data_IF_470368933281
#
_entry.id   IF_470368933281
#
_cell.length_a   1.000
_cell.length_b   1.000
_cell.length_c   1.000
_cell.angle_alpha   90.00
_cell.angle_beta   90.00
_cell.angle_gamma   90.00
#
_symmetry.space_group_name_H-M   'P 1'
#
loop_
_entity.id
_entity.type
_entity.pdbx_description
1 polymer ?
#
# COMPACT_ATOMS: atom_id res chain seq x y z
N UNK A 1 18.86 -15.41 -6.80
CA UNK A 1 18.28 -14.24 -6.77
C UNK A 1 17.80 -13.39 -5.77
N UNK A 2 18.01 -12.46 -5.19
CA UNK A 2 17.53 -11.48 -3.86
C UNK A 2 16.14 -11.52 -4.40
N UNK A 3 15.42 -11.54 -3.25
CA UNK A 3 14.18 -11.60 -3.20
C UNK A 3 13.66 -9.57 -3.35
N UNK A 4 12.79 -9.69 -4.13
CA UNK A 4 12.05 -8.36 -4.67
C UNK A 4 11.91 -7.36 -3.26
N UNK A 5 12.12 -6.22 -2.80
CA UNK A 5 11.64 -5.43 -2.01
C UNK A 5 10.32 -5.46 -1.81
N UNK A 6 9.22 -5.31 -0.82
CA UNK A 6 7.80 -5.91 -0.77
C UNK A 6 7.38 -4.60 0.49
N UNK A 7 5.91 -4.15 0.15
CA UNK A 7 5.36 -3.22 0.86
C UNK A 7 4.07 -3.49 0.70
N UNK A 8 3.71 -2.71 2.51
CA UNK A 8 1.93 -2.93 2.68
C UNK A 8 1.54 -1.54 2.50
N UNK A 9 0.50 -1.22 1.39
CA UNK A 9 -0.02 -0.41 1.73
C UNK A 9 -1.83 0.07 1.51
N UNK A 10 -1.91 0.78 2.65
CA UNK A 10 -3.29 0.95 3.60
C UNK A 10 -4.01 2.03 2.52
N UNK A 11 -5.37 1.16 2.00
CA UNK A 11 -6.33 1.90 1.87
C UNK A 11 -7.65 1.76 2.55
N UNK A 12 -8.33 2.91 2.47
CA UNK A 12 -9.66 2.50 2.75
C UNK A 12 -10.90 2.44 2.00
N UNK A 13 -11.71 1.30 2.73
CA UNK A 13 -11.84 0.59 1.06
C UNK A 13 -13.61 1.38 0.51
N UNK A 14 -13.83 2.40 1.51
CA UNK A 14 -15.12 2.88 1.07
C UNK A 14 -14.59 4.20 0.21
N UNK A 15 -13.03 4.77 -0.05
CA UNK A 15 -12.42 5.46 -1.22
C UNK A 15 -12.11 4.69 -2.34
N UNK A 16 -10.95 3.14 -2.03
CA UNK A 16 -10.39 2.23 -3.04
C UNK A 16 -10.48 0.91 -2.41
N UNK A 17 -11.24 -0.08 -2.15
CA UNK A 17 -11.36 -1.12 -2.17
C UNK A 17 -10.57 -1.81 -3.29
N UNK A 18 -10.05 -3.19 -2.62
CA UNK A 18 -9.22 -3.90 -3.18
C UNK A 18 -10.33 -4.77 -5.22
N UNK A 19 -11.17 -4.61 -4.52
CA UNK A 19 -12.36 -5.01 -5.63
C UNK A 19 -12.49 -3.83 -6.56
N UNK A 20 -12.11 -2.85 -6.48
CA UNK A 20 -12.15 -1.27 -6.85
C UNK A 20 -10.93 -1.26 -7.95
N UNK A 21 -9.99 -1.95 -7.73
CA UNK A 21 -8.69 -1.76 -8.14
C UNK A 21 -8.99 -3.01 -8.86
N UNK A 22 -9.35 -3.53 -8.77
CA UNK A 22 -9.26 -5.27 -9.90
C UNK A 22 -10.50 -4.59 -10.87
N UNK A 23 -10.70 -3.84 -10.61
CA UNK A 23 -12.44 -3.22 -11.74
C UNK A 23 -12.02 -2.16 -12.46
N UNK A 24 -10.76 -1.42 -12.19
CA UNK A 24 -10.39 -0.70 -12.96
C UNK A 24 -9.72 -0.77 -13.84
N UNK A 25 -9.72 0.07 -15.07
CA UNK A 25 -8.92 0.04 -16.53
C UNK A 25 -7.27 -0.71 -15.86
N UNK A 26 -7.14 -1.76 -16.94
CA UNK A 26 -5.45 -2.16 -16.56
C UNK A 26 -5.59 -2.93 -14.64
N UNK A 27 -6.27 -3.16 -14.39
CA UNK A 27 -6.38 -3.16 -12.85
C UNK A 27 -5.36 -2.45 -11.86
N UNK A 28 -5.30 -1.38 -12.76
CA UNK A 28 -4.29 -0.12 -11.77
C UNK A 28 -4.94 1.49 -11.26
N UNK A 29 -4.42 1.47 -9.98
CA UNK A 29 -5.18 2.92 -9.71
C UNK A 29 -4.20 3.67 -9.10
N UNK A 30 -4.02 4.85 -9.32
CA UNK A 30 -3.22 5.92 -8.32
C UNK A 30 -2.92 6.12 -7.26
N UNK A 31 -1.96 5.64 -6.74
CA UNK A 31 -1.94 5.75 -4.89
C UNK A 31 -1.75 7.36 -4.10
N UNK A 32 -3.06 7.83 -4.72
CA UNK A 32 -3.28 8.97 -4.49
C UNK A 32 -3.06 9.58 -2.69
N UNK A 33 -3.12 10.58 -2.54
CA UNK A 33 -3.67 11.06 -0.99
C UNK A 33 -2.53 11.00 0.11
N UNK A 34 -1.48 10.44 -0.24
CA UNK A 34 -0.19 10.15 0.70
C UNK A 34 0.21 11.81 1.83
N UNK A 35 0.10 12.05 2.37
CA UNK A 35 0.63 13.10 3.09
C UNK A 35 1.93 13.07 4.13
N UNK A 36 2.45 12.26 4.19
CA UNK A 36 3.12 11.68 5.01
C UNK A 36 4.29 11.74 4.39
N UNK A 37 5.85 12.60 5.09
CA UNK A 37 6.67 12.40 4.52
C UNK A 37 7.59 11.44 3.85
N UNK A 38 7.86 10.80 4.93
CA UNK A 38 8.52 9.10 5.33
C UNK A 38 7.77 8.11 4.66
N UNK A 39 6.51 8.23 4.24
CA UNK A 39 5.94 7.53 3.74
C UNK A 39 5.50 8.04 1.60
N UNK A 40 5.89 9.04 1.53
CA UNK A 40 6.38 9.32 0.34
C UNK A 40 7.81 9.33 -0.06
N UNK A 41 8.87 9.01 0.74
CA UNK A 41 9.83 8.73 0.92
C UNK A 41 10.27 7.59 -0.44
N UNK A 42 9.51 6.68 0.50
CA UNK A 42 9.52 5.24 0.52
C UNK A 42 9.08 5.21 -0.97
N UNK A 43 8.01 5.63 -1.80
CA UNK A 43 7.67 5.75 -2.58
C UNK A 43 8.70 6.08 -3.86
N UNK A 44 9.23 8.01 -3.30
CA UNK A 44 10.14 8.00 -4.20
C UNK A 44 11.40 7.71 -4.53
N UNK A 45 12.19 6.74 -3.03
CA UNK A 45 13.83 6.68 -3.12
C UNK A 45 13.49 5.69 -2.73
N UNK A 46 12.91 4.12 -2.97
CA UNK A 46 12.86 2.72 -2.74
C UNK A 46 12.05 1.94 -3.39
N UNK A 47 10.72 2.15 -3.57
CA UNK A 47 10.02 1.59 -4.76
C UNK A 47 10.74 1.30 -5.91
N UNK A 48 10.54 0.63 -6.50
CA UNK A 48 10.79 -0.17 -7.92
C UNK A 48 9.36 -0.92 -8.78
N UNK A 49 9.27 -0.07 -9.85
CA UNK A 49 8.42 -1.37 -10.73
C UNK A 49 8.60 -2.44 -10.73
N UNK A 50 7.36 -3.37 -9.93
CA UNK A 50 6.92 -4.95 -10.32
C UNK A 50 7.52 -5.53 -8.56
N UNK A 51 7.71 -4.25 -8.03
CA UNK A 51 8.12 -5.07 -6.21
C UNK A 51 6.39 -4.86 -5.64
N UNK A 52 6.30 -5.98 -4.75
CA UNK A 52 5.45 -6.56 -4.32
C UNK A 52 4.45 -5.58 -3.12
N UNK A 53 3.18 -5.81 -3.10
CA UNK A 53 2.19 -4.87 -2.48
C UNK A 53 1.34 -5.83 -1.97
N UNK A 54 1.00 -5.53 -0.42
CA UNK A 54 0.42 -5.93 0.51
C UNK A 54 -0.70 -4.74 0.44
N UNK A 55 -2.32 -5.14 -0.28
CA UNK A 55 -3.13 -4.39 -0.16
C UNK A 55 -3.98 -4.47 0.82
N UNK A 56 -4.06 -2.76 1.94
CA UNK A 56 -4.24 -3.69 3.37
C UNK A 56 -5.34 -2.33 3.66
N UNK A 57 -6.86 -3.09 3.75
CA UNK A 57 -7.77 -2.31 3.90
C UNK A 57 -7.69 -1.40 5.39
N UNK A 58 -7.85 -0.49 5.31
CA UNK A 58 -7.96 0.65 6.80
C UNK A 58 -9.08 1.32 6.94
N UNK A 59 -8.91 1.89 8.50
CA UNK A 59 -10.19 2.57 8.70
C UNK A 59 -11.32 1.95 8.85
N UNK A 60 -11.69 0.86 8.27
CA UNK A 60 -13.11 0.11 8.61
C UNK A 60 -13.07 -0.48 9.38
N UNK A 61 -14.14 -1.43 9.71
CA UNK A 61 -15.08 -2.59 10.17
C UNK A 61 -14.27 -3.52 10.47
N UNK A 62 -13.64 -4.60 9.69
CA UNK A 62 -12.49 -5.75 9.06
C UNK A 62 -11.22 -5.21 8.44
N UNK A 63 -10.41 -4.60 9.25
CA UNK A 63 -9.04 -4.19 9.02
C UNK A 63 -8.42 -5.42 8.81
N UNK A 64 -7.37 -5.31 7.36
CA UNK A 64 -6.45 -6.91 7.38
C UNK A 64 -5.84 -6.48 6.11
N UNK A 65 -5.09 -7.46 5.55
CA UNK A 65 -4.65 -7.33 3.94
C UNK A 65 -5.54 -7.96 3.08
N UNK A 66 -6.23 -7.63 1.89
CA UNK A 66 -7.21 -7.98 1.38
C UNK A 66 -6.89 -8.14 0.43
N UNK A 67 -5.89 -8.12 -0.83
CA UNK A 67 -5.32 -8.32 -1.59
C UNK A 67 -3.60 -8.50 -1.76
N UNK A 68 -3.30 -9.00 -3.17
CA UNK A 68 -2.15 -8.87 -3.18
C UNK A 68 -2.03 -7.90 -4.67
N UNK A 69 -1.15 -7.08 -4.74
CA UNK A 69 -0.68 -5.74 -5.61
C UNK A 69 0.79 -5.92 -5.97
N UNK A 70 0.84 -4.87 -7.05
CA UNK A 70 2.28 -4.89 -7.92
C UNK A 70 2.64 -2.97 -7.98
N UNK A 71 3.86 -2.29 -7.60
CA UNK A 71 4.28 -1.11 -8.02
C UNK A 71 4.09 -1.38 -9.50
N UNK A 72 2.88 -0.59 -10.00
CA UNK A 72 3.25 -0.34 -11.90
C UNK A 72 3.81 0.84 -12.66
N UNK A 73 4.05 1.80 -11.62
CA UNK A 73 4.42 2.89 -12.43
C UNK A 73 6.18 3.40 -11.28
N UNK A 74 6.79 4.10 -11.80
CA UNK A 74 7.96 5.13 -11.10
C UNK A 74 6.93 6.12 -10.15
N UNK A 75 7.52 6.52 -8.83
CA UNK A 75 6.82 7.94 -8.66
C UNK A 75 7.41 9.02 -9.81
N UNK A 76 6.01 9.92 -9.29
CA UNK A 76 5.33 10.96 -10.42
C UNK A 76 4.59 11.60 -9.54
N UNK A 77 4.58 13.35 -9.57
CA UNK A 77 3.52 14.06 -8.99
C UNK A 77 1.93 13.65 -8.73
N UNK A 78 1.32 13.58 -7.30
CA UNK A 78 0.21 13.26 -7.14
C UNK A 78 -0.58 14.82 -7.32
N UNK A 79 -1.16 14.65 -8.30
CA UNK A 79 -2.49 15.69 -9.03
C UNK A 79 -3.48 16.28 -8.41
N UNK A 80 -3.47 15.32 -6.91
CA UNK A 80 -4.70 15.50 -6.43
C UNK A 80 -4.08 17.03 -5.25
N UNK A 81 -2.78 16.94 -5.38
CA UNK A 81 -2.11 17.79 -4.34
C UNK A 81 -2.31 19.43 -4.81
N UNK A 82 -2.85 19.79 -6.07
CA UNK A 82 -2.83 20.69 -6.81
C UNK A 82 -4.10 21.27 -7.43
N UNK A 83 -4.83 20.53 -6.95
CA UNK A 83 -6.93 20.65 -7.00
C UNK A 83 -7.00 21.35 -5.94
N UNK A 84 -8.23 22.38 -5.70
CA UNK A 84 -8.41 22.89 -4.68
C UNK A 84 -9.63 22.05 -4.00
N UNK A 85 -10.47 21.83 -4.70
CA UNK A 85 -11.62 20.86 -4.26
C UNK A 85 -11.16 19.49 -4.10
N UNK A 86 -9.62 18.72 -4.25
CA UNK A 86 -9.85 17.92 -3.61
C UNK A 86 -9.16 17.74 -2.06
N UNK A 87 -9.81 16.58 -1.31
CA UNK A 87 -9.42 16.99 -0.24
C UNK A 87 -7.54 16.80 0.54
N UNK A 88 -6.94 16.53 -0.58
CA UNK A 88 -5.67 16.15 -0.64
C UNK A 88 -5.19 17.19 -1.40
N UNK A 89 -5.67 18.76 -1.51
CA UNK A 89 -4.81 19.97 -1.76
C UNK A 89 -3.76 20.49 -0.77
N UNK A 90 -2.76 20.79 -1.45
CA UNK A 90 -1.80 21.80 -0.48
C UNK A 90 -1.28 22.83 -1.30
N UNK A 91 -2.15 24.20 -0.58
CA UNK A 91 -1.87 25.31 -0.95
C UNK A 91 -0.53 26.06 -0.99
N UNK A 92 0.77 25.17 -0.41
CA UNK A 92 2.19 24.91 -0.92
C UNK A 92 2.79 24.33 -1.85
N UNK A 93 2.00 23.62 -2.29
CA UNK A 93 2.72 22.65 -3.92
C UNK A 93 2.22 23.38 -5.01
N UNK A 94 3.58 23.06 -5.85
CA UNK A 94 3.52 23.65 -6.93
C UNK A 94 4.06 22.97 -8.01
N UNK A 95 3.54 22.67 -9.24
CA UNK A 95 3.50 22.17 -10.53
C UNK A 95 5.27 21.64 -10.83
N UNK A 96 6.24 22.48 -10.34
CA UNK A 96 7.38 22.99 -11.15
C UNK A 96 8.36 22.16 -9.98
N UNK A 97 7.82 21.91 -8.64
CA UNK A 97 8.29 21.34 -7.62
C UNK A 97 7.24 20.97 -6.92
N UNK A 98 6.45 19.45 -7.12
CA UNK A 98 5.43 18.85 -6.05
C UNK A 98 6.06 18.20 -4.91
N UNK A 99 5.05 18.77 -3.82
CA UNK A 99 5.48 18.18 -2.80
C UNK A 99 5.38 16.75 -2.23
N UNK A 100 3.97 16.40 -3.07
CA UNK A 100 3.37 14.72 -2.76
C UNK A 100 3.79 14.08 -4.17
N UNK A 101 3.98 13.34 -3.79
CA UNK A 101 4.75 11.81 -4.90
C UNK A 101 3.54 10.62 -4.96
N UNK A 102 2.84 10.23 -6.20
CA UNK A 102 2.21 8.61 -5.90
C UNK A 102 3.13 7.34 -6.95
N UNK A 103 2.71 6.57 -6.82
CA UNK A 103 2.82 5.48 -7.52
C UNK A 103 1.83 4.80 -8.20
N UNK A 104 1.59 4.26 -9.32
CA UNK A 104 0.75 3.40 -9.55
C UNK A 104 0.66 2.15 -9.12
N UNK A 105 -0.22 1.79 -8.60
CA UNK A 105 -0.28 0.31 -8.00
C UNK A 105 -1.82 -0.81 -8.64
N UNK A 106 -1.07 -1.70 -9.44
CA UNK A 106 -1.55 -2.81 -10.06
C UNK A 106 -2.05 -3.90 -9.19
N UNK A 107 -3.69 -4.13 -9.24
CA UNK A 107 -3.84 -5.31 -8.30
C UNK A 107 -3.62 -6.49 -9.20
N UNK A 108 -3.23 -7.25 -8.24
CA UNK A 108 -3.31 -9.03 -9.12
C UNK A 108 -4.51 -10.01 -8.94
N UNK A 109 -4.53 -9.63 -7.64
CA UNK A 109 -5.64 -11.13 -7.18
C UNK A 109 -6.09 -10.03 -5.61
N UNK A 110 -7.40 -10.15 -5.74
CA UNK A 110 -7.94 -10.41 -3.83
C UNK A 110 -7.52 -11.88 -3.56
N UNK A 111 -7.72 -11.38 -1.90
CA UNK A 111 -7.16 -12.66 -1.09
C UNK A 111 -8.63 -13.11 0.31
N UNK A 112 -8.60 -13.83 0.78
CA UNK A 112 -9.20 -13.51 1.78
C UNK A 112 -9.17 -12.92 2.72
N UNK A 113 -9.87 -12.15 3.35
CA UNK A 113 -8.88 -11.03 4.33
C UNK A 113 -7.55 -11.40 5.80
N UNK A 114 -7.12 -11.15 5.86
CA UNK A 114 -5.94 -11.71 6.55
C UNK A 114 -6.12 -10.31 7.58
N UNK A 115 -7.02 -10.78 9.03
CA UNK A 115 -7.03 -9.32 10.09
C UNK A 115 -5.91 -9.12 10.73
N UNK A 116 -6.11 -8.29 11.49
CA UNK A 116 -4.70 -7.64 12.48
C UNK A 116 -4.43 -9.00 13.71
N UNK A 117 -5.92 -9.81 13.80
CA UNK A 117 -5.92 -10.82 14.51
C UNK A 117 -5.07 -12.05 14.26
N UNK A 118 -5.41 -12.25 13.67
CA UNK A 118 -4.19 -13.39 12.70
C UNK A 118 -2.58 -13.02 12.62
N UNK A 119 -2.57 -11.73 12.32
CA UNK A 119 -1.49 -11.10 11.49
C UNK A 119 -0.58 -11.52 13.44
N UNK A 120 -1.00 -10.91 14.30
CA UNK A 120 -0.59 -10.82 15.38
C UNK A 120 -0.29 -12.15 16.14
N UNK A 121 -0.81 -13.19 15.29
CA UNK A 121 -0.81 -14.59 16.37
C UNK A 121 0.72 -15.45 15.28
N UNK A 122 1.37 -14.86 14.42
CA UNK A 122 2.65 -15.62 13.51
C UNK A 122 3.61 -14.96 14.12
N UNK A 123 4.22 -15.40 14.77
CA UNK A 123 5.52 -14.80 15.18
C UNK A 123 6.69 -14.34 14.18
N UNK A 124 6.82 -15.05 13.19
CA UNK A 124 7.11 -14.20 11.96
C UNK A 124 6.77 -12.67 11.59
N UNK A 125 5.79 -12.60 11.87
CA UNK A 125 5.26 -11.07 11.97
C UNK A 125 5.22 -9.97 12.95
N UNK A 126 6.00 -10.53 14.24
CA UNK A 126 5.95 -9.83 14.87
C UNK A 126 6.57 -8.35 15.10
N UNK A 127 7.31 -8.39 13.99
CA UNK A 127 8.08 -6.66 13.98
C UNK A 127 7.87 -6.02 12.84
N UNK A 128 6.35 -6.55 12.33
CA UNK A 128 6.02 -5.67 11.16
C UNK A 128 5.78 -4.27 11.49
N UNK A 129 6.05 -3.72 10.69
CA UNK A 129 5.80 -2.44 10.91
C UNK A 129 4.05 -2.02 10.86
N UNK A 130 3.16 -2.55 10.46
CA UNK A 130 1.89 -2.40 10.53
C UNK A 130 1.42 -2.54 11.86
N UNK A 131 2.32 -3.65 12.65
CA UNK A 131 1.72 -4.08 13.96
C UNK A 131 2.47 -3.27 15.33
N UNK A 132 3.21 -2.27 15.00
CA UNK A 132 3.84 -1.64 16.21
C UNK A 132 2.77 -0.66 16.51
N UNK A 133 2.62 -0.61 17.88
CA UNK A 133 1.49 0.30 18.73
C UNK A 133 2.06 1.63 18.10
N UNK A 134 1.31 2.62 17.78
CA UNK A 134 1.38 4.01 17.67
C UNK A 134 2.28 3.98 15.87
N UNK A 135 2.23 3.17 15.47
CA UNK A 135 2.60 3.71 13.83
C UNK A 135 1.20 4.30 13.07
N UNK A 136 2.04 4.90 12.51
CA UNK A 136 0.86 6.02 11.84
C UNK A 136 1.10 6.33 10.37
N UNK A 137 2.27 5.03 9.84
CA UNK A 137 2.52 5.23 8.47
C UNK A 137 1.46 4.42 7.25
N UNK A 138 1.10 4.88 6.68
CA UNK A 138 0.09 4.34 5.47
C UNK A 138 0.82 3.33 4.31
N UNK A 139 1.94 3.42 4.24
CA UNK A 139 3.12 2.82 3.24
C UNK A 139 4.20 2.39 4.19
N UNK A 140 4.34 0.84 4.43
CA UNK A 140 5.66 0.57 5.39
C UNK A 140 6.26 -0.54 4.64
N UNK A 141 7.55 -0.75 4.60
CA UNK A 141 8.44 -1.79 4.34
C UNK A 141 7.98 -2.94 4.76
N UNK A 142 7.96 -4.27 4.00
CA UNK A 142 7.49 -5.48 4.17
C UNK A 142 8.66 -6.65 4.23
N UNK A 143 9.83 -7.33 5.19
CA UNK A 143 10.80 -8.12 4.92
C UNK A 143 10.15 -9.41 3.97
N UNK A 144 11.49 -9.78 2.83
CA UNK A 144 10.80 -11.16 2.13
C UNK A 144 10.61 -11.95 3.10
N UNK A 145 11.10 -12.64 4.75
CA UNK A 145 10.40 -13.36 5.62
C UNK A 145 9.15 -13.09 5.82
N UNK A 146 8.58 -11.82 6.23
CA UNK A 146 7.43 -11.39 6.57
C UNK A 146 6.18 -11.66 5.30
N UNK A 147 6.95 -11.03 3.66
CA UNK A 147 6.17 -11.73 2.94
C UNK A 147 5.91 -13.29 2.42
N UNK A 148 6.95 -14.06 2.72
CA UNK A 148 6.78 -15.32 2.42
C UNK A 148 5.85 -15.75 3.88
N UNK A 149 5.70 -15.43 4.96
CA UNK A 149 4.85 -15.79 6.01
C UNK A 149 3.17 -15.63 5.69
N UNK A 150 3.17 -14.35 5.18
CA UNK A 150 1.87 -13.82 4.80
C UNK A 150 1.00 -14.75 3.39
N UNK A 151 2.00 -15.05 2.14
CA UNK A 151 1.89 -16.11 1.49
C UNK A 151 1.19 -17.17 1.57
N UNK A 152 2.48 -18.06 2.96
CA UNK A 152 1.86 -18.83 3.03
C UNK A 152 0.33 -19.33 4.10
N UNK A 153 0.10 -17.86 4.84
CA UNK A 153 -1.31 -18.09 5.31
C UNK A 153 -2.72 -17.74 4.21
N UNK A 154 -1.93 -17.09 3.21
CA UNK A 154 -3.31 -17.23 2.12
C UNK A 154 -2.99 -18.43 0.78
N UNK A 155 -2.42 -18.79 1.04
CA UNK A 155 -2.34 -20.03 0.41
C UNK A 155 -3.59 -20.94 0.32
N UNK A 156 -4.00 -21.18 -0.29
CA UNK A 156 -5.26 -22.70 0.26
C UNK A 156 -4.52 -23.66 0.75
N UNK A 157 -5.81 -24.22 1.92
CA UNK A 157 -5.20 -25.52 2.93
C UNK A 157 -5.06 -26.59 1.77
N UNK A 158 -4.00 -27.42 2.28
CA UNK A 158 -3.33 -28.87 1.59
C UNK A 158 -4.10 -29.40 2.08
#
# INVERSE_FOLDING_TARGET
>A
MTMRPCWLMKSEPDECSIDDALAAPGQTVPWTGVRNYQARNFMRDAMRVGDGVLFYHSSCAEPGIAGIARVASAAHADPTQFDPASPYFDAAARPEAPRWLLVDVQALRKTRLLGLAELRAVPELADMAVLRRGNRLSITPVTPGQWRAIEALLAPPQ
#
